data_IF_293384605816
#
_entry.id   IF_293384605816
#
_cell.length_a   1.000
_cell.length_b   1.000
_cell.length_c   1.000
_cell.angle_alpha   90.00
_cell.angle_beta   90.00
_cell.angle_gamma   90.00
#
_symmetry.space_group_name_H-M   'P 1'
#
loop_
_entity.id
_entity.type
_entity.pdbx_description
1 polymer ?
#
# COMPACT_ATOMS: atom_id res chain seq x y z
N UNK A 1 7.77 1.03 -10.87
CA UNK A 1 6.92 1.73 -10.63
C UNK A 1 5.36 1.93 -11.41
N UNK A 2 4.16 2.16 -10.60
CA UNK A 2 2.90 2.17 -11.12
C UNK A 2 2.38 3.12 -11.78
N UNK A 3 1.64 2.83 -13.19
CA UNK A 3 1.84 4.22 -13.69
C UNK A 3 0.59 5.01 -12.72
N UNK A 4 -0.84 4.15 -12.36
CA UNK A 4 -1.07 5.10 -11.13
C UNK A 4 -1.50 4.61 -10.10
N UNK A 5 -0.78 5.05 -8.75
CA UNK A 5 -0.55 4.90 -7.50
C UNK A 5 -1.86 4.27 -6.65
N UNK A 6 -2.83 5.17 -7.04
CA UNK A 6 -4.13 4.88 -5.80
C UNK A 6 -4.91 3.66 -6.90
N UNK A 7 -5.03 2.97 -8.66
CA UNK A 7 -5.40 1.58 -8.46
C UNK A 7 -4.72 0.86 -7.88
N UNK A 8 -3.17 0.90 -7.41
CA UNK A 8 -2.34 -0.11 -7.32
C UNK A 8 -2.41 -0.27 -5.87
N UNK A 9 -2.81 0.66 -4.75
CA UNK A 9 -2.70 0.18 -3.63
C UNK A 9 -4.17 0.35 -2.74
N UNK A 10 -5.21 0.89 -4.52
CA UNK A 10 -6.35 -0.04 -3.94
C UNK A 10 -6.66 -1.55 -4.06
N UNK A 11 -5.96 -1.87 -4.67
CA UNK A 11 -6.23 -3.46 -4.97
C UNK A 11 -5.15 -4.67 -4.12
N UNK A 12 -4.49 -3.68 -3.28
CA UNK A 12 -3.08 -4.61 -2.20
C UNK A 12 -4.21 -4.26 -0.44
N UNK A 13 -3.94 -5.04 0.32
CA UNK A 13 -4.86 -5.14 1.82
C UNK A 13 -3.55 -4.73 2.36
N UNK A 14 -2.38 -4.71 2.32
CA UNK A 14 -1.26 -4.00 3.08
C UNK A 14 -0.10 -3.05 2.23
N UNK A 15 0.83 -2.10 2.91
CA UNK A 15 1.64 -1.85 2.47
C UNK A 15 2.92 -1.89 3.27
N UNK A 16 4.31 -2.51 3.04
CA UNK A 16 5.30 -2.70 3.58
C UNK A 16 6.43 -1.67 3.18
N UNK A 17 6.67 -1.64 5.09
CA UNK A 17 7.27 0.11 4.95
C UNK A 17 8.78 -0.71 5.38
N UNK A 18 10.02 -0.23 4.15
CA UNK A 18 11.58 -0.35 4.10
C UNK A 18 12.17 0.29 4.48
N UNK A 19 13.10 0.12 5.44
CA UNK A 19 14.03 1.03 5.92
C UNK A 19 15.42 0.18 6.46
N UNK A 20 16.57 1.29 5.05
CA UNK A 20 17.33 0.56 5.62
C UNK A 20 17.55 -0.62 4.38
N UNK A 21 16.89 -1.06 3.64
CA UNK A 21 16.55 -2.91 3.16
C UNK A 21 16.17 -3.50 3.89
N UNK A 22 15.23 -3.13 5.22
CA UNK A 22 15.10 -4.40 6.45
C UNK A 22 13.23 -3.88 5.88
N UNK A 23 12.19 -4.90 6.60
CA UNK A 23 11.15 -4.07 6.72
C UNK A 23 11.02 -3.64 8.37
N UNK A 24 10.68 -2.18 8.05
CA UNK A 24 10.03 -1.65 9.15
C UNK A 24 8.77 -2.13 10.05
N UNK A 25 7.81 -1.86 9.31
CA UNK A 25 6.49 -1.78 9.60
C UNK A 25 5.38 -2.52 8.74
N UNK A 26 4.64 -2.79 8.73
CA UNK A 26 3.48 -3.09 7.93
C UNK A 26 2.02 -2.52 8.22
N UNK A 27 1.44 -1.41 7.01
CA UNK A 27 0.32 -1.04 7.46
C UNK A 27 -1.00 -1.23 6.45
N UNK A 28 -1.81 -1.24 7.03
CA UNK A 28 -3.50 -2.02 6.42
C UNK A 28 -3.68 -0.76 5.73
N UNK A 29 -4.29 -0.90 4.21
CA UNK A 29 -4.88 0.10 4.17
C UNK A 29 -6.27 -0.22 4.08
N UNK A 30 -6.53 1.17 5.07
CA UNK A 30 -7.81 0.92 5.69
C UNK A 30 -9.08 1.73 5.15
N UNK A 31 -8.67 2.23 4.11
CA UNK A 31 -9.75 2.26 3.11
C UNK A 31 -9.64 1.54 1.75
N UNK A 32 -9.31 0.56 1.59
CA UNK A 32 -9.31 -0.33 0.60
C UNK A 32 -10.97 -0.75 0.13
N UNK A 33 -11.07 -0.42 -1.19
CA UNK A 33 -12.62 -0.44 -1.90
C UNK A 33 -13.46 0.93 -1.67
N UNK A 34 -13.15 1.63 -0.87
CA UNK A 34 -13.70 3.12 -0.37
C UNK A 34 -13.54 3.80 -1.60
N UNK A 35 -14.25 3.72 -2.44
CA UNK A 35 -13.64 4.90 -3.54
C UNK A 35 -15.06 5.00 -4.65
N UNK A 36 -15.92 4.78 -3.74
CA UNK A 36 -17.55 5.49 -4.56
C UNK A 36 -17.73 7.12 -4.07
#
# INVERSE_FOLDING_TARGET
MPNHVCTAVNLADELVVVRGGTTADVWPVTARGANT
#
